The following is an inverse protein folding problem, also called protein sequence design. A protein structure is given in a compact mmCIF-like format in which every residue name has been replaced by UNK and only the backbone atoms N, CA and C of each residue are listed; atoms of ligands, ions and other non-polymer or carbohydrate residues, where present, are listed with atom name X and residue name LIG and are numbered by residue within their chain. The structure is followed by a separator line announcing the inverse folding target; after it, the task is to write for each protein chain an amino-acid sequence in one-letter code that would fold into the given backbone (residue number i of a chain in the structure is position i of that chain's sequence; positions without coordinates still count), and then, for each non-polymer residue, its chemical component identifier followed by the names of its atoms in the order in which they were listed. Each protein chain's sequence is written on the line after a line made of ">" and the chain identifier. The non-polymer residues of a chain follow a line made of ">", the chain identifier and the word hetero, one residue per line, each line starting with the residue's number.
data_IF_041533378559
#
_entry.id   IF_041533378559
#
_cell.length_a   1.000
_cell.length_b   1.000
_cell.length_c   1.000
_cell.angle_alpha   90.00
_cell.angle_beta   90.00
_cell.angle_gamma   90.00
#
_symmetry.space_group_name_H-M   'P 1'
#
loop_
_entity.id
_entity.type
_entity.pdbx_description
1 polymer ?
#
# COMPACT_ATOMS: atom_id res chain seq x y z
N UNK A 1 34.82 -51.59 66.71
CA UNK A 1 35.21 -51.89 65.20
C UNK A 1 33.92 -50.78 64.64
N UNK A 2 33.84 -49.66 64.15
CA UNK A 2 33.23 -48.92 63.40
C UNK A 2 33.11 -48.39 61.58
N UNK A 3 32.82 -49.32 60.81
CA UNK A 3 32.74 -49.19 59.58
C UNK A 3 32.33 -47.83 59.06
N UNK A 4 32.98 -46.81 58.59
CA UNK A 4 31.87 -45.91 57.82
C UNK A 4 31.93 -45.90 56.68
N UNK A 5 30.92 -45.81 56.00
CA UNK A 5 30.80 -45.87 54.73
C UNK A 5 30.40 -44.85 53.97
N UNK A 6 31.61 -44.63 52.94
CA UNK A 6 31.78 -43.24 52.24
C UNK A 6 30.74 -43.55 50.94
N UNK A 7 29.54 -42.96 51.03
CA UNK A 7 28.51 -42.23 49.66
C UNK A 7 29.39 -41.48 48.66
N UNK A 8 29.78 -42.21 47.50
CA UNK A 8 30.22 -40.79 46.36
C UNK A 8 29.64 -40.60 45.71
N UNK A 9 28.99 -39.59 45.81
CA UNK A 9 27.68 -38.58 45.23
C UNK A 9 28.33 -38.33 43.68
N UNK A 10 27.64 -39.28 42.61
CA UNK A 10 28.52 -38.88 41.04
C UNK A 10 27.32 -37.91 40.84
N UNK A 11 27.97 -36.41 40.68
CA UNK A 11 27.28 -35.81 39.69
C UNK A 11 27.38 -36.25 38.19
N UNK A 12 26.14 -36.44 37.56
CA UNK A 12 26.16 -36.39 36.11
C UNK A 12 26.18 -34.92 35.80
N UNK A 13 26.97 -34.13 35.14
CA UNK A 13 26.60 -32.90 34.60
C UNK A 13 26.00 -33.44 33.38
N UNK A 14 24.84 -32.62 32.61
CA UNK A 14 24.33 -32.81 31.66
C UNK A 14 24.59 -31.70 31.03
N UNK A 15 25.03 -31.73 29.85
CA UNK A 15 25.48 -30.31 29.02
C UNK A 15 24.05 -29.75 28.56
N UNK A 16 23.69 -28.26 29.00
CA UNK A 16 22.40 -27.65 29.09
C UNK A 16 22.80 -27.01 27.16
N UNK A 17 22.32 -28.09 26.36
CA UNK A 17 22.07 -27.64 24.77
C UNK A 17 21.22 -26.39 24.89
N UNK A 18 21.78 -25.05 24.79
CA UNK A 18 20.94 -23.91 24.63
C UNK A 18 20.67 -24.07 22.93
N UNK A 19 19.99 -24.64 22.35
CA UNK A 19 18.98 -24.13 20.94
C UNK A 19 18.62 -23.10 21.12
N UNK A 20 20.06 -22.27 20.17
CA UNK A 20 20.07 -21.01 19.71
C UNK A 20 18.38 -20.96 18.77
N UNK A 21 17.17 -20.35 19.28
CA UNK A 21 16.47 -20.06 18.69
C UNK A 21 16.46 -19.53 16.86
N UNK A 22 15.90 -19.92 16.16
CA UNK A 22 15.78 -19.73 15.03
C UNK A 22 16.26 -17.93 14.64
N UNK A 23 17.07 -17.38 14.12
CA UNK A 23 16.71 -15.99 13.76
C UNK A 23 15.96 -16.27 12.47
N UNK A 24 14.80 -15.12 13.39
CA UNK A 24 13.61 -15.44 12.16
C UNK A 24 13.79 -14.32 11.24
N UNK A 25 13.84 -14.54 10.20
CA UNK A 25 14.57 -13.57 8.82
C UNK A 25 13.23 -12.57 8.73
N UNK A 26 14.05 -11.44 8.76
CA UNK A 26 12.93 -10.05 9.29
C UNK A 26 11.92 -10.05 7.97
N UNK A 27 10.76 -9.98 8.15
CA UNK A 27 9.71 -10.09 6.84
C UNK A 27 9.69 -9.05 6.04
N UNK A 28 9.88 -8.98 4.76
CA UNK A 28 10.12 -8.29 3.78
C UNK A 28 8.43 -7.36 3.72
N UNK A 29 7.82 -6.60 4.65
CA UNK A 29 6.76 -5.87 3.74
C UNK A 29 6.89 -4.56 2.80
N UNK A 30 6.05 -4.76 2.03
CA UNK A 30 6.14 -3.59 1.07
C UNK A 30 4.37 -3.44 0.70
N UNK A 31 3.95 -2.14 0.16
CA UNK A 31 2.66 -1.32 -0.10
C UNK A 31 2.79 -1.22 -1.43
N UNK A 32 2.03 -1.62 -2.40
CA UNK A 32 1.80 -1.71 -4.10
C UNK A 32 0.50 -0.61 -3.72
N UNK A 33 0.71 0.74 -4.09
CA UNK A 33 -0.63 1.79 -4.43
C UNK A 33 -0.60 2.18 -6.00
N UNK A 34 -2.21 2.21 -5.90
CA UNK A 34 -2.83 2.90 -6.99
C UNK A 34 -3.39 4.22 -6.62
N UNK A 35 -3.13 5.43 -7.61
CA UNK A 35 -3.99 6.52 -7.92
C UNK A 35 -4.51 6.63 -9.05
N UNK A 36 -5.38 7.99 -8.82
CA UNK A 36 -6.18 8.39 -10.27
C UNK A 36 -7.13 7.25 -10.23
N UNK A 37 -7.24 6.26 -9.80
CA UNK A 37 -8.22 5.58 -10.26
C UNK A 37 -10.31 5.72 -9.24
N UNK A 38 -11.21 5.23 -9.86
CA UNK A 38 -11.18 3.46 -10.86
C UNK A 38 -11.24 4.07 -12.12
N UNK A 39 -10.74 2.70 -12.88
CA UNK A 39 -11.17 3.24 -14.41
C UNK A 39 -11.67 1.63 -14.53
N UNK A 40 -12.40 1.37 -15.60
CA UNK A 40 -13.38 0.87 -16.21
C UNK A 40 -12.83 -1.01 -16.44
N UNK A 41 -11.18 -0.55 -17.16
CA UNK A 41 -10.31 -1.56 -17.77
C UNK A 41 -9.30 -2.24 -16.80
N UNK A 42 -9.03 -0.63 -16.45
CA UNK A 42 -7.08 -1.01 -15.93
C UNK A 42 -6.81 -1.69 -14.39
N UNK A 43 -8.18 -0.79 -13.75
CA UNK A 43 -8.25 -1.32 -12.40
C UNK A 43 -8.98 -2.87 -12.45
N UNK A 44 -9.65 -2.87 -13.49
CA UNK A 44 -10.20 -4.58 -13.29
C UNK A 44 -9.23 -5.30 -13.41
N UNK A 45 -8.56 -4.98 -14.23
CA UNK A 45 -7.37 -5.67 -15.21
C UNK A 45 -5.94 -5.97 -13.37
N UNK A 46 -5.78 -4.88 -13.05
CA UNK A 46 -5.01 -4.80 -11.67
C UNK A 46 -5.34 -5.60 -10.75
N UNK A 47 -7.11 -5.77 -10.52
CA UNK A 47 -7.42 -6.57 -9.46
C UNK A 47 -7.36 -7.96 -9.79
N UNK A 48 -7.24 -8.27 -10.98
CA UNK A 48 -7.02 -9.55 -11.89
C UNK A 48 -5.84 -10.07 -11.09
N UNK A 49 -4.65 -9.36 -11.53
CA UNK A 49 -3.38 -9.62 -11.08
C UNK A 49 -3.27 -9.93 -9.96
N UNK A 50 -3.79 -9.10 -8.43
CA UNK A 50 -3.81 -8.93 -7.01
C UNK A 50 -4.36 -10.28 -6.63
N UNK A 51 -5.57 -10.70 -7.41
CA UNK A 51 -6.40 -11.54 -7.20
C UNK A 51 -5.54 -13.23 -7.42
N UNK A 52 -4.86 -13.10 -8.18
CA UNK A 52 -4.05 -14.17 -9.01
C UNK A 52 -2.78 -14.54 -8.46
N UNK A 53 -2.56 -13.47 -7.66
CA UNK A 53 -0.72 -13.96 -7.16
C UNK A 53 -1.51 -13.76 -5.41
N UNK A 54 -2.56 -14.22 -4.91
CA UNK A 54 -3.30 -13.81 -3.46
C UNK A 54 -2.71 -12.04 -3.12
N UNK A 55 -2.30 -11.81 -3.48
CA UNK A 55 -2.20 -10.04 -2.86
C UNK A 55 -2.92 -9.23 -2.56
N UNK A 56 -2.53 -7.85 -1.09
CA UNK A 56 -3.07 -6.92 -1.49
C UNK A 56 -2.79 -6.08 -2.11
N UNK A 57 -3.63 -4.69 -1.92
CA UNK A 57 -2.64 -3.05 -2.55
C UNK A 57 -4.16 -1.67 -1.90
N UNK A 58 -3.47 -0.81 -1.87
CA UNK A 58 -4.00 0.53 -1.49
C UNK A 58 -4.06 1.15 -2.90
N UNK A 59 -5.78 1.61 -2.89
CA UNK A 59 -5.99 2.79 -4.04
C UNK A 59 -6.38 3.61 -3.14
N UNK A 60 -5.74 5.04 -3.56
CA UNK A 60 -5.87 6.44 -3.78
C UNK A 60 -7.07 6.72 -4.59
N UNK A 61 -8.37 6.88 -4.54
CA UNK A 61 -9.73 7.12 -5.37
C UNK A 61 -10.00 8.46 -5.73
N UNK A 62 -10.10 9.33 -6.99
CA UNK A 62 -10.67 10.03 -7.26
C UNK A 62 -12.15 10.09 -7.22
N UNK A 63 -12.62 11.41 -6.54
CA UNK A 63 -14.03 11.13 -6.32
C UNK A 63 -15.07 11.46 -7.85
N UNK A 64 -14.63 11.97 -8.66
CA UNK A 64 -15.10 11.96 -10.18
C UNK A 64 -15.21 10.85 -10.57
N UNK A 65 -14.31 10.05 -10.36
CA UNK A 65 -13.82 9.06 -11.77
C UNK A 65 -15.08 7.44 -10.66
N UNK A 66 -15.20 8.14 -9.37
CA UNK A 66 -16.27 6.87 -8.71
C UNK A 66 -17.46 7.34 -9.47
N UNK A 67 -17.95 8.24 -9.29
CA UNK A 67 -19.41 8.78 -10.22
C UNK A 67 -19.52 8.47 -11.78
N UNK A 68 -18.25 8.98 -12.66
CA UNK A 68 -17.97 8.39 -14.02
C UNK A 68 -18.01 6.98 -13.99
N UNK A 69 -17.30 6.02 -13.26
CA UNK A 69 -17.16 4.89 -13.12
C UNK A 69 -17.70 4.03 -11.82
N UNK A 70 -18.88 4.12 -11.75
CA UNK A 70 -19.28 3.33 -10.35
C UNK A 70 -19.15 2.14 -9.87
N UNK A 71 -19.67 1.11 -11.57
CA UNK A 71 -19.59 -0.37 -11.70
C UNK A 71 -17.55 -0.75 -11.55
N UNK A 72 -17.07 0.18 -11.91
CA UNK A 72 -15.59 -0.37 -11.68
C UNK A 72 -15.01 0.26 -10.09
N UNK A 73 -15.52 1.22 -9.48
CA UNK A 73 -15.26 1.93 -7.92
C UNK A 73 -16.22 0.20 -7.01
N UNK A 74 -17.10 -0.37 -7.23
CA UNK A 74 -18.07 -1.17 -6.66
C UNK A 74 -16.98 -2.57 -6.87
N UNK A 75 -16.60 -2.76 -8.45
CA UNK A 75 -15.90 -3.80 -8.22
C UNK A 75 -14.10 -4.02 -7.09
N UNK A 76 -13.56 -2.74 -7.02
CA UNK A 76 -12.62 -2.49 -6.31
C UNK A 76 -12.80 -2.78 -5.13
N UNK A 77 -14.14 -2.15 -4.47
CA UNK A 77 -14.61 -1.93 -2.96
C UNK A 77 -14.89 -3.72 -2.37
N UNK A 78 -15.25 -4.17 -3.17
CA UNK A 78 -15.95 -5.96 -2.97
C UNK A 78 -14.73 -6.53 -3.43
N UNK A 79 -13.49 -6.09 -3.86
CA UNK A 79 -12.38 -6.70 -3.81
C UNK A 79 -11.58 -7.27 -2.39
N UNK A 80 -12.49 -6.24 -1.56
CA UNK A 80 -11.66 -6.50 -0.33
C UNK A 80 -9.90 -5.42 -0.28
N UNK A 81 -9.64 -4.86 -1.12
CA UNK A 81 -8.28 -3.88 -1.27
C UNK A 81 -8.76 -2.57 -0.25
N UNK A 82 -7.11 -1.79 -0.05
CA UNK A 82 -7.73 -0.71 0.96
C UNK A 82 -7.93 0.59 0.23
N UNK A 83 -8.94 1.07 0.48
CA UNK A 83 -9.38 2.84 -0.02
C UNK A 83 -8.68 3.79 0.38
N UNK A 84 -8.15 4.30 0.03
CA UNK A 84 -7.69 6.04 0.46
C UNK A 84 -8.59 6.94 -0.58
N UNK A 85 -8.27 8.33 -0.03
CA UNK A 85 -8.89 9.73 -0.76
C UNK A 85 -7.91 10.68 -1.57
N UNK A 86 -8.18 10.52 -2.49
CA UNK A 86 -7.14 11.32 -3.53
C UNK A 86 -7.65 12.62 -4.01
N UNK A 87 -8.77 13.26 -3.08
CA UNK A 87 -9.62 14.44 -3.19
C UNK A 87 -10.84 14.03 -4.66
N UNK A 88 -11.57 15.11 -4.68
CA UNK A 88 -12.82 14.40 -5.31
C UNK A 88 -12.25 14.94 -7.15
N UNK A 89 -11.63 16.08 -7.19
CA UNK A 89 -11.42 16.39 -8.91
C UNK A 89 -10.12 16.40 -9.18
N UNK A 90 -9.12 16.36 -8.37
CA UNK A 90 -7.58 15.77 -8.50
C UNK A 90 -6.90 17.36 -8.65
N UNK A 91 -7.50 18.38 -7.90
CA UNK A 91 -6.67 19.85 -8.65
C UNK A 91 -5.44 19.89 -7.84
N UNK A 92 -4.99 20.87 -8.70
CA UNK A 92 -3.64 21.66 -8.94
C UNK A 92 -3.32 22.04 -6.68
N UNK A 93 -3.05 21.20 -5.77
CA UNK A 93 -3.19 21.50 -4.79
C UNK A 93 -1.76 23.24 -4.58
N UNK A 94 -0.95 23.11 -5.68
CA UNK A 94 -0.06 24.33 -5.58
C UNK A 94 -1.12 25.47 -5.32
N UNK A 95 -1.50 26.06 -4.31
CA UNK A 95 -1.92 27.61 -4.24
C UNK A 95 -3.31 27.30 -4.06
N UNK A 96 -3.72 26.04 -3.70
CA UNK A 96 -5.25 26.03 -2.76
C UNK A 96 -5.51 26.42 -1.96
N UNK A 97 -6.73 26.93 -1.05
CA UNK A 97 -7.25 27.46 -0.46
C UNK A 97 -7.28 26.33 0.67
N UNK A 98 -7.09 26.37 2.28
CA UNK A 98 -7.84 25.57 2.95
C UNK A 98 -9.17 25.20 2.89
N UNK A 99 -9.80 26.07 2.24
CA UNK A 99 -11.57 25.84 2.60
C UNK A 99 -11.73 25.32 1.29
N UNK A 100 -10.87 24.92 0.02
CA UNK A 100 -10.94 24.30 -1.41
C UNK A 100 -10.77 23.45 -1.23
N UNK A 101 -9.42 22.75 -0.66
CA UNK A 101 -9.06 21.44 0.12
C UNK A 101 -9.87 20.88 0.65
N UNK A 102 -10.24 21.12 2.04
CA UNK A 102 -11.73 20.84 2.85
C UNK A 102 -12.48 20.44 1.82
N UNK A 103 -12.93 20.78 1.32
CA UNK A 103 -13.99 20.76 0.03
C UNK A 103 -14.31 19.21 -0.49
N UNK A 104 -13.32 19.26 -1.15
CA UNK A 104 -12.76 18.18 -2.19
C UNK A 104 -12.52 16.75 -1.54
N UNK A 105 -11.84 16.86 -0.19
CA UNK A 105 -11.34 15.85 0.76
C UNK A 105 -13.47 15.68 1.20
N UNK A 106 -13.71 16.14 1.43
CA UNK A 106 -15.79 15.83 1.91
C UNK A 106 -16.18 15.51 1.00
N UNK A 107 -16.38 16.03 -0.51
CA UNK A 107 -17.11 15.85 -1.41
C UNK A 107 -16.65 14.17 -1.97
N UNK A 108 -15.13 14.00 -1.66
CA UNK A 108 -14.80 12.16 -2.20
C UNK A 108 -15.37 11.35 -1.22
N UNK A 109 -14.81 11.51 0.34
CA UNK A 109 -15.27 10.77 1.11
C UNK A 109 -16.77 10.95 1.16
N UNK A 110 -17.67 11.62 0.78
CA UNK A 110 -19.12 11.41 0.94
C UNK A 110 -19.11 10.70 -0.46
N UNK A 111 -18.79 10.68 -1.54
CA UNK A 111 -18.87 10.07 -2.94
C UNK A 111 -18.43 8.04 -2.69
N UNK A 112 -17.52 8.37 -2.12
CA UNK A 112 -17.31 6.90 -1.43
C UNK A 112 -18.24 6.03 -0.60
N UNK A 113 -18.60 7.05 0.53
CA UNK A 113 -19.90 6.24 1.40
C UNK A 113 -21.07 6.39 0.34
N UNK A 114 -21.30 7.03 -0.17
CA UNK A 114 -22.65 6.98 -1.30
C UNK A 114 -22.82 5.66 -2.22
N UNK A 115 -21.52 5.54 -2.55
CA UNK A 115 -21.12 4.22 -3.39
C UNK A 115 -20.97 3.09 -2.79
N UNK A 116 -21.00 2.95 -1.11
CA UNK A 116 -21.20 1.92 -0.28
C UNK A 116 -19.70 1.51 0.00
N UNK A 117 -19.07 2.28 0.12
CA UNK A 117 -17.34 2.59 0.34
C UNK A 117 -17.15 2.33 1.70
N UNK A 118 -16.56 2.15 2.82
CA UNK A 118 -15.87 2.60 3.94
C UNK A 118 -15.57 3.92 4.07
N UNK A 119 -15.83 4.83 4.81
CA UNK A 119 -14.68 5.96 5.50
C UNK A 119 -13.22 5.99 5.26
N UNK A 120 -12.67 6.22 4.72
CA UNK A 120 -11.29 6.34 4.30
C UNK A 120 -10.58 6.99 5.44
N UNK A 121 -9.22 6.52 5.75
CA UNK A 121 -8.63 6.96 7.03
C UNK A 121 -7.37 7.31 6.23
N UNK A 122 -6.72 7.25 5.20
CA UNK A 122 -5.90 7.42 4.40
C UNK A 122 -6.18 8.71 3.30
N UNK A 123 -5.29 9.66 3.19
CA UNK A 123 -5.13 10.96 1.85
C UNK A 123 -3.98 10.73 1.23
N UNK A 124 -3.98 10.58 0.01
CA UNK A 124 -2.89 10.57 -0.85
C UNK A 124 -3.00 12.41 -1.16
N UNK A 125 -2.04 13.51 -1.53
CA UNK A 125 -2.31 14.72 -2.14
C UNK A 125 -1.80 13.93 -3.54
N UNK A 126 -3.10 14.87 -4.44
CA UNK A 126 -2.34 14.86 -5.77
C UNK A 126 -1.12 15.60 -6.22
N UNK A 127 -0.40 15.14 -6.95
CA UNK A 127 1.26 15.26 -7.45
C UNK A 127 2.03 15.33 -6.18
N UNK A 128 1.52 14.82 -4.92
CA UNK A 128 2.31 14.38 -3.97
C UNK A 128 2.52 15.88 -3.40
N UNK A 129 1.60 17.16 -3.68
CA UNK A 129 2.04 18.63 -2.45
C UNK A 129 2.14 18.32 -1.49
N UNK A 130 3.26 18.38 -0.98
CA UNK A 130 3.63 19.06 0.43
C UNK A 130 3.57 20.06 0.91
N UNK A 131 2.61 20.66 1.47
CA UNK A 131 3.17 22.16 1.79
C UNK A 131 1.95 21.92 3.71
N UNK A 132 2.52 23.47 4.03
CA UNK A 132 1.44 23.99 5.28
C UNK A 132 -0.02 23.22 5.07
N UNK A 133 -0.48 23.87 4.21
CA UNK A 133 -2.26 23.97 4.05
C UNK A 133 -2.44 22.03 3.80
N UNK A 134 -1.70 21.63 3.09
CA UNK A 134 -2.25 20.38 2.87
C UNK A 134 -2.11 19.13 4.05
N UNK A 135 -1.42 19.33 4.81
CA UNK A 135 -0.88 19.04 5.90
C UNK A 135 -2.10 19.21 7.71
N UNK A 136 -2.09 20.40 7.38
CA UNK A 136 -3.33 21.05 9.05
C UNK A 136 -4.58 20.57 7.96
N UNK A 137 -5.22 20.63 7.12
CA UNK A 137 -6.53 20.49 6.36
C UNK A 137 -6.87 18.97 6.62
N UNK A 138 -6.07 17.87 5.88
CA UNK A 138 -5.66 16.44 6.19
C UNK A 138 -5.80 16.05 7.70
N UNK A 139 -4.98 16.51 8.37
CA UNK A 139 -5.51 16.20 9.95
C UNK A 139 -6.32 16.56 10.54
N UNK A 140 -7.12 17.97 10.39
CA UNK A 140 -8.09 18.48 10.97
C UNK A 140 -9.33 18.18 10.32
N UNK A 141 -9.35 17.19 9.06
CA UNK A 141 -10.29 16.22 8.37
C UNK A 141 -10.06 14.73 8.88
N UNK A 142 -9.12 13.89 9.73
CA UNK A 142 -8.99 13.02 10.57
C UNK A 142 -8.07 11.89 9.62
N UNK A 143 -7.25 12.53 8.27
CA UNK A 143 -6.93 11.61 7.75
C UNK A 143 -5.35 11.78 8.09
N UNK A 144 -4.46 10.53 7.92
CA UNK A 144 -3.24 10.05 7.87
C UNK A 144 -3.19 10.56 6.45
N UNK A 145 -1.76 11.65 6.17
CA UNK A 145 -1.67 11.99 5.12
C UNK A 145 0.00 10.72 4.54
N UNK A 146 -0.28 10.06 3.32
CA UNK A 146 0.48 9.20 2.74
C UNK A 146 0.96 9.78 1.68
N UNK A 147 2.52 9.54 1.53
CA UNK A 147 3.43 9.62 0.01
C UNK A 147 3.80 8.16 -0.11
N UNK A 148 4.98 8.31 -1.39
CA UNK A 148 5.42 6.89 -1.81
C UNK A 148 7.12 7.66 -1.55
N UNK A 149 7.60 6.22 -1.60
CA UNK A 149 9.21 5.83 -1.31
C UNK A 149 9.71 5.22 -2.47
N UNK A 150 8.85 4.75 -3.42
CA UNK A 150 9.39 4.49 -4.49
C UNK A 150 8.58 5.00 -5.22
N UNK A 151 8.62 5.81 -6.53
CA UNK A 151 7.94 6.00 -7.79
C UNK A 151 8.53 5.41 -9.29
N UNK A 152 7.55 4.58 -9.33
CA UNK A 152 7.70 4.23 -10.62
C UNK A 152 7.64 4.42 -12.42
N UNK A 153 7.30 6.32 -11.99
CA UNK A 153 6.90 7.08 -13.10
C UNK A 153 6.51 6.05 -14.70
N UNK A 154 5.20 5.90 -13.98
CA UNK A 154 4.20 4.76 -14.96
C UNK A 154 3.51 5.99 -15.93
N UNK A 155 3.04 6.83 -14.99
CA UNK A 155 2.68 8.14 -15.23
C UNK A 155 2.98 8.62 -16.54
N UNK A 156 4.28 8.54 -16.78
CA UNK A 156 5.12 9.50 -18.05
C UNK A 156 4.50 8.46 -18.89
N UNK A 157 4.03 7.69 -19.34
CA UNK A 157 4.06 7.04 -20.68
C UNK A 157 5.66 5.59 -20.99
N UNK A 158 5.95 5.88 -19.82
CA UNK A 158 7.44 4.89 -20.26
C UNK A 158 6.83 3.72 -20.56
N UNK A 159 7.56 2.74 -21.16
CA UNK A 159 7.72 1.46 -21.36
C UNK A 159 7.74 0.64 -20.44
N UNK A 160 7.00 -0.76 -20.21
CA UNK A 160 6.72 -1.87 -19.01
C UNK A 160 8.21 -1.85 -18.51
N UNK A 161 9.13 -2.17 -19.19
CA UNK A 161 10.79 -2.55 -19.12
C UNK A 161 11.11 -1.61 -18.16
N UNK A 162 10.46 -0.46 -18.52
CA UNK A 162 11.13 1.25 -17.45
C UNK A 162 10.79 0.80 -16.09
N UNK A 163 8.95 0.42 -16.30
CA UNK A 163 8.45 0.29 -15.12
C UNK A 163 8.93 -1.09 -13.96
N UNK A 164 9.33 -1.92 -14.81
CA UNK A 164 9.99 -3.04 -14.07
C UNK A 164 11.34 -2.75 -13.76
N UNK A 165 11.98 -2.42 -14.06
CA UNK A 165 13.29 -1.70 -13.60
C UNK A 165 12.99 -0.58 -12.57
N UNK A 166 12.19 0.18 -12.90
CA UNK A 166 12.44 1.14 -12.10
C UNK A 166 11.88 0.14 -10.09
N UNK A 167 11.12 -0.43 -10.27
CA UNK A 167 10.61 -1.26 -9.12
C UNK A 167 11.72 -2.17 -9.01
N UNK A 168 12.34 -3.20 -9.69
CA UNK A 168 13.03 -4.06 -9.05
C UNK A 168 14.70 -3.39 -8.51
N UNK A 169 15.06 -2.54 -9.30
CA UNK A 169 16.47 -1.95 -8.68
C UNK A 169 16.44 -1.08 -7.50
N UNK A 170 14.77 -0.74 -6.70
CA UNK A 170 14.33 0.26 -5.63
C UNK A 170 13.74 -0.24 -5.04
N UNK A 171 13.07 -1.42 -5.01
CA UNK A 171 12.26 -1.80 -3.90
C UNK A 171 13.50 -2.64 -2.62
N UNK A 172 12.43 -2.14 -1.76
CA UNK A 172 12.98 -2.30 -0.06
C UNK A 172 12.22 -2.87 0.81
N UNK A 173 12.45 -3.27 1.70
CA UNK A 173 11.17 -3.57 2.82
C UNK A 173 10.94 -2.08 3.78
N UNK A 174 9.66 -1.86 3.74
CA UNK A 174 9.00 -0.65 4.08
C UNK A 174 8.96 0.59 2.91
N UNK A 175 9.04 -0.60 1.25
CA UNK A 175 8.97 0.59 0.03
C UNK A 175 7.07 0.80 0.49
N UNK A 176 6.53 1.77 0.30
CA UNK A 176 5.68 2.09 -0.54
C UNK A 176 5.71 2.72 -2.24
N UNK A 177 5.44 1.83 -2.73
CA UNK A 177 4.95 1.85 -4.22
C UNK A 177 4.06 2.75 -5.16
N UNK A 178 4.10 3.53 -5.42
CA UNK A 178 3.64 4.56 -6.45
C UNK A 178 3.07 3.93 -7.93
N UNK A 179 1.87 3.41 -8.27
CA UNK A 179 1.58 3.50 -9.83
C UNK A 179 0.67 3.88 -9.75
N UNK A 180 -0.12 3.77 -10.96
CA UNK A 180 -1.65 4.47 -11.58
C UNK A 180 -2.60 3.53 -11.83
N UNK A 181 -3.76 3.45 -11.80
CA UNK A 181 -4.63 2.86 -12.12
C UNK A 181 -5.40 3.73 -13.44
N UNK A 182 -5.40 4.96 -13.17
CA UNK A 182 -6.10 5.35 -14.35
C UNK A 182 -4.79 6.52 -15.12
N UNK A 183 -4.55 6.36 -16.16
CA UNK A 183 -3.50 7.05 -17.00
C UNK A 183 -4.14 7.34 -18.19
N UNK A 184 -4.13 8.65 -18.45
CA UNK A 184 -4.99 9.58 -19.43
C UNK A 184 -3.63 9.50 -21.04
N UNK A 185 -4.91 8.60 -21.78
CA UNK A 185 -3.90 8.49 -23.00
C UNK A 185 -3.59 6.85 -23.17
N UNK A 186 -3.64 6.52 -21.98
CA UNK A 186 -2.79 4.50 -21.26
C UNK A 186 -1.89 4.50 -21.00
N UNK A 187 -1.61 3.68 -20.28
CA UNK A 187 -0.39 3.39 -19.60
C UNK A 187 0.42 1.71 -19.66
N UNK A 188 1.38 0.87 -19.13
CA UNK A 188 1.97 -0.10 -19.17
C UNK A 188 2.17 -0.39 -17.94
N UNK A 189 1.45 -0.38 -17.17
CA UNK A 189 1.75 -0.58 -15.54
C UNK A 189 1.03 -1.85 -15.34
N UNK A 190 0.14 -2.53 -16.10
CA UNK A 190 -0.88 -3.82 -16.20
C UNK A 190 0.37 -5.01 -16.50
N UNK A 191 1.59 -4.22 -17.51
CA UNK A 191 2.10 -5.05 -18.27
C UNK A 191 3.48 -5.64 -17.48
N UNK A 192 3.71 -4.45 -17.10
CA UNK A 192 5.13 -4.55 -15.80
C UNK A 192 4.76 -5.07 -14.70
N UNK A 193 3.73 -4.71 -13.88
CA UNK A 193 3.42 -5.72 -12.54
C UNK A 193 3.03 -7.17 -13.09
N UNK A 194 2.70 -7.36 -14.44
CA UNK A 194 2.79 -9.06 -14.70
C UNK A 194 4.02 -9.63 -14.54
N UNK A 195 5.03 -8.69 -14.96
CA UNK A 195 6.58 -9.39 -14.60
C UNK A 195 6.94 -9.32 -13.36
N UNK A 196 6.66 -8.10 -12.61
CA UNK A 196 7.25 -7.89 -11.62
C UNK A 196 6.87 -8.97 -10.40
N UNK A 197 4.82 -8.76 -10.23
CA UNK A 197 4.74 -9.52 -9.08
C UNK A 197 5.00 -10.94 -8.43
N UNK A 198 5.21 -11.82 -9.94
CA UNK A 198 5.91 -12.89 -9.11
C UNK A 198 7.04 -13.24 -9.08
N UNK A 199 8.27 -12.20 -8.93
CA UNK A 199 9.42 -11.81 -9.02
C UNK A 199 9.63 -11.41 -7.46
N UNK A 200 8.85 -10.50 -7.27
CA UNK A 200 9.01 -9.37 -5.52
C UNK A 200 8.33 -10.87 -4.92
N UNK A 201 7.48 -11.87 -4.68
CA UNK A 201 7.01 -12.66 -3.96
C UNK A 201 8.22 -13.74 -4.10
N UNK A 202 9.10 -14.33 -5.02
CA UNK A 202 9.89 -14.80 -4.92
C UNK A 202 11.25 -14.34 -4.11
N UNK A 203 11.42 -13.26 -4.20
CA UNK A 203 12.20 -12.39 -3.41
C UNK A 203 11.91 -12.45 -2.06
N UNK A 204 10.73 -12.54 -1.74
CA UNK A 204 10.32 -13.25 -0.39
C UNK A 204 10.07 -12.30 0.34
N UNK A 205 9.15 -11.22 -0.60
CA UNK A 205 8.42 -9.86 -0.63
C UNK A 205 6.88 -10.37 -0.13
N UNK A 206 6.04 -9.59 1.09
CA UNK A 206 4.76 -9.73 1.24
C UNK A 206 4.10 -8.28 1.37
N UNK A 207 2.98 -8.75 0.17
CA UNK A 207 2.38 -7.55 -0.01
C UNK A 207 0.97 -7.01 1.04
N UNK A 208 1.00 -5.82 1.83
CA UNK A 208 0.48 -5.57 2.76
C UNK A 208 -0.13 -3.96 2.32
N UNK A 209 -1.64 -3.60 2.95
CA UNK A 209 -1.99 -2.44 2.54
C UNK A 209 -0.69 -1.14 3.49
N UNK A 210 -1.25 -0.20 2.81
CA UNK A 210 -0.40 1.30 3.56
C UNK A 210 -0.65 0.94 5.45
N UNK A 211 -1.96 0.78 6.13
CA UNK A 211 -2.36 0.86 7.07
C UNK A 211 -1.75 -0.11 7.59
N UNK A 212 -1.72 -1.52 7.19
CA UNK A 212 -0.56 -2.08 7.92
C UNK A 212 0.83 -1.77 8.09
N UNK A 213 0.99 -1.40 6.63
CA UNK A 213 2.73 -1.32 6.65
C UNK A 213 3.05 -0.34 8.02
N UNK A 214 2.31 1.19 7.74
CA UNK A 214 2.63 1.88 8.89
C UNK A 214 2.09 1.96 10.33
N UNK A 215 1.42 0.98 10.51
CA UNK A 215 0.59 0.15 11.85
C UNK A 215 -0.31 1.31 12.38
N UNK A 216 -1.03 2.11 11.06
CA UNK A 216 -2.65 2.86 11.41
C UNK A 216 -3.96 1.41 11.63
N UNK A 217 -4.16 1.96 13.20
CA UNK A 217 -5.48 1.28 12.69
C UNK A 217 -6.44 1.75 11.70
N UNK A 218 -6.76 0.61 11.42
CA UNK A 218 -8.15 0.76 10.28
C UNK A 218 -9.66 0.23 10.90
#
# INVERSE_FOLDING_TARGET
>A
MRFLALLLALFLLFPLTVAAAPIRAEEKKIALTFDDGPHPENTDKILALLKRFGITATFFVIGENIEYFPDAFKRLKDSGVEIGNHTYSHPKLRGETASSLSEELKRCEEVILQNGGSKPTLFRPPEGVKNQTVTAVSEKAGYQTVYWNLDTLDWTGMPSEKIERAIMENVKNGSIILCHDYIVGGGHTVEALTRVLPRLLDEGYTFVTVSELLGIAS
#
